data_IF_819973630210
#
_entry.id   IF_819973630210
#
_cell.length_a   1.000
_cell.length_b   1.000
_cell.length_c   1.000
_cell.angle_alpha   90.00
_cell.angle_beta   90.00
_cell.angle_gamma   90.00
#
_symmetry.space_group_name_H-M   'P 1'
#
loop_
_entity.id
_entity.type
_entity.pdbx_description
1 polymer ?
#
# COMPACT_ATOMS: atom_id res chain seq x y z
N UNK A 1 -24.27 0.66 23.37
CA UNK A 1 -23.40 -0.73 22.62
C UNK A 1 -23.03 0.36 20.91
N UNK A 2 -21.79 0.50 20.53
CA UNK A 2 -21.58 0.66 19.25
C UNK A 2 -22.04 -0.74 18.60
N UNK A 3 -22.59 -0.60 17.73
CA UNK A 3 -22.77 -1.72 16.41
C UNK A 3 -21.59 -1.96 15.77
N UNK A 4 -20.71 -2.77 15.85
CA UNK A 4 -19.52 -2.72 15.46
C UNK A 4 -20.17 -3.16 14.08
N UNK A 5 -19.81 -3.03 12.60
CA UNK A 5 -19.52 -3.26 11.04
C UNK A 5 -18.84 -4.43 10.86
N UNK A 6 -19.10 -5.35 9.98
CA UNK A 6 -18.95 -6.74 9.20
C UNK A 6 -17.50 -6.35 8.82
N UNK A 7 -17.03 -5.29 8.25
CA UNK A 7 -16.09 -4.47 7.87
C UNK A 7 -15.17 -4.25 9.14
N UNK A 8 -15.37 -3.38 10.23
CA UNK A 8 -14.84 -3.28 11.47
C UNK A 8 -14.42 -4.68 12.08
N UNK A 9 -15.51 -5.54 12.00
CA UNK A 9 -14.85 -7.07 12.39
C UNK A 9 -13.57 -7.77 11.54
N UNK A 10 -13.69 -7.58 10.45
CA UNK A 10 -12.41 -8.28 9.78
C UNK A 10 -11.05 -7.61 10.10
N UNK A 11 -11.44 -6.22 9.94
CA UNK A 11 -9.85 -5.53 10.23
C UNK A 11 -9.45 -5.65 11.76
N UNK A 12 -10.37 -5.51 12.77
CA UNK A 12 -10.11 -6.22 14.07
C UNK A 12 -9.21 -7.20 13.64
N UNK A 13 -10.01 -8.25 13.64
CA UNK A 13 -9.13 -9.83 13.40
C UNK A 13 -7.83 -9.91 12.69
N UNK A 14 -7.44 -9.09 12.08
CA UNK A 14 -6.33 -8.42 10.58
C UNK A 14 -4.98 -8.41 11.84
N UNK A 15 -5.89 -7.35 12.12
CA UNK A 15 -4.94 -6.52 13.45
C UNK A 15 -4.41 -6.96 14.16
N UNK A 16 -5.29 -7.92 15.10
CA UNK A 16 -4.70 -8.87 15.96
C UNK A 16 -4.05 -10.06 15.55
N UNK A 17 -3.78 -10.71 14.27
CA UNK A 17 -3.24 -11.70 13.44
C UNK A 17 -4.33 -12.97 14.27
N UNK A 18 -5.49 -12.87 14.34
CA UNK A 18 -6.50 -13.73 14.47
C UNK A 18 -7.00 -14.16 12.98
N UNK A 19 -6.15 -14.70 11.77
CA UNK A 19 -6.30 -15.25 10.39
C UNK A 19 -5.09 -15.67 10.27
N UNK A 20 -5.40 -17.40 9.20
CA UNK A 20 -4.54 -18.26 8.51
C UNK A 20 -4.47 -17.46 7.24
N UNK A 21 -4.90 -16.94 6.45
CA UNK A 21 -5.23 -16.34 5.45
C UNK A 21 -6.34 -14.65 5.31
N UNK A 22 -5.52 -13.56 5.06
CA UNK A 22 -6.41 -12.75 4.99
C UNK A 22 -6.34 -11.62 3.45
N UNK A 23 -7.34 -11.22 2.82
CA UNK A 23 -7.54 -10.60 2.02
C UNK A 23 -7.40 -8.95 2.34
N UNK A 24 -6.53 -8.38 1.65
CA UNK A 24 -6.30 -6.89 1.88
C UNK A 24 -5.86 -6.54 0.71
N UNK A 25 -5.79 -4.91 0.57
CA UNK A 25 -5.76 -4.12 -0.28
C UNK A 25 -4.68 -2.75 0.03
N UNK A 26 -3.80 -2.25 -0.44
CA UNK A 26 -3.15 -1.35 -0.05
C UNK A 26 -2.72 -0.13 -1.30
N UNK A 27 -3.43 1.08 -1.06
CA UNK A 27 -2.99 2.04 -2.36
C UNK A 27 -1.52 3.19 -1.68
N UNK A 28 -0.89 3.21 -2.97
CA UNK A 28 0.48 3.84 -2.80
C UNK A 28 0.25 4.97 -2.12
N UNK A 29 1.06 5.27 -0.47
CA UNK A 29 0.81 6.71 0.12
C UNK A 29 1.35 7.62 -0.27
N UNK A 30 2.54 7.54 -1.30
CA UNK A 30 3.80 8.76 -2.35
C UNK A 30 4.13 7.30 -3.84
N UNK A 31 4.33 8.38 -4.42
CA UNK A 31 5.15 7.67 -5.85
C UNK A 31 5.90 7.05 -6.15
N UNK A 32 6.25 6.22 -5.28
CA UNK A 32 7.83 5.64 -4.69
C UNK A 32 7.42 4.27 -4.43
N UNK A 33 7.85 2.77 -5.56
CA UNK A 33 8.00 1.66 -4.91
C UNK A 33 7.47 1.13 -3.28
N UNK A 34 8.59 1.89 -2.31
CA UNK A 34 9.16 1.81 -0.99
C UNK A 34 7.46 1.71 -0.08
N UNK A 35 6.67 2.44 -0.89
CA UNK A 35 5.28 2.54 0.08
C UNK A 35 4.17 1.14 0.20
N UNK A 36 4.85 -0.39 -0.78
CA UNK A 36 4.33 -1.16 -0.24
C UNK A 36 5.49 -1.93 0.64
N UNK A 37 6.84 -1.86 -0.14
CA UNK A 37 7.62 -2.52 0.68
C UNK A 37 8.03 -2.32 1.83
N UNK A 38 7.66 -1.71 2.47
CA UNK A 38 7.52 -0.91 4.32
C UNK A 38 6.63 -1.20 4.72
N UNK A 39 5.63 -2.23 4.23
CA UNK A 39 4.23 -2.66 4.69
C UNK A 39 5.17 -4.13 5.13
N UNK A 40 5.92 -4.95 4.30
CA UNK A 40 6.47 -6.21 5.08
C UNK A 40 7.81 -6.33 6.19
N UNK A 41 8.30 -5.02 6.59
CA UNK A 41 8.82 -4.92 7.43
C UNK A 41 8.64 -4.94 8.62
N UNK A 42 9.55 -5.66 9.49
CA UNK A 42 9.01 -6.45 11.04
C UNK A 42 8.41 -5.69 11.94
N UNK A 43 8.99 -4.70 11.95
CA UNK A 43 8.55 -3.27 12.76
C UNK A 43 7.03 -2.69 12.54
N UNK A 44 6.89 -2.67 11.26
CA UNK A 44 5.33 -2.13 10.51
C UNK A 44 4.11 -2.37 11.20
N UNK A 45 3.58 -1.67 11.82
CA UNK A 45 1.96 -1.45 12.22
C UNK A 45 1.23 -2.20 11.15
N UNK A 46 1.19 -2.20 10.16
CA UNK A 46 0.53 -2.34 9.25
C UNK A 46 1.08 -3.84 8.96
N UNK A 47 1.84 -4.63 9.32
CA UNK A 47 2.57 -6.23 9.32
C UNK A 47 1.57 -6.92 10.00
N UNK A 48 0.42 -7.18 9.34
CA UNK A 48 -0.54 -7.77 9.75
C UNK A 48 -0.08 -9.22 10.55
N UNK A 49 0.06 -10.11 9.52
CA UNK A 49 1.01 -11.16 8.91
C UNK A 49 2.01 -11.09 10.18
N UNK A 50 2.03 -10.77 10.82
CA UNK A 50 3.42 -10.65 11.77
C UNK A 50 4.88 -11.13 10.99
N UNK A 51 4.90 -10.85 9.75
CA UNK A 51 6.19 -11.88 8.99
C UNK A 51 7.15 -11.00 9.57
N UNK A 52 8.52 -11.75 9.40
CA UNK A 52 9.97 -11.10 9.93
C UNK A 52 10.80 -11.40 9.07
N UNK A 53 11.43 -11.48 8.72
CA UNK A 53 13.12 -11.53 7.52
C UNK A 53 13.80 -10.44 7.82
N UNK A 54 14.92 -10.61 8.75
CA UNK A 54 16.13 -9.49 8.98
C UNK A 54 16.81 -9.35 7.92
N UNK A 55 17.00 -10.17 6.81
CA UNK A 55 17.62 -9.78 5.86
C UNK A 55 16.96 -8.48 4.66
N UNK A 56 15.17 -8.99 4.75
CA UNK A 56 14.20 -7.81 4.12
C UNK A 56 14.52 -6.53 4.96
N UNK A 57 14.31 -6.72 5.91
CA UNK A 57 14.27 -5.33 6.99
C UNK A 57 15.87 -4.57 6.64
N UNK A 58 16.76 -5.20 6.41
CA UNK A 58 18.04 -4.70 6.17
C UNK A 58 17.87 -3.71 4.85
N UNK A 59 17.42 -4.39 3.84
CA UNK A 59 17.38 -4.29 2.28
C UNK A 59 16.41 -2.92 2.14
N UNK A 60 15.02 -3.16 2.77
CA UNK A 60 14.53 -1.84 2.91
C UNK A 60 14.93 -0.83 3.33
N UNK A 61 16.05 -0.80 4.69
CA UNK A 61 16.96 0.48 5.23
C UNK A 61 17.53 0.71 4.05
N UNK A 62 17.86 0.27 3.09
CA UNK A 62 19.26 0.13 2.31
C UNK A 62 18.86 1.40 1.02
N UNK A 63 17.78 0.48 0.78
CA UNK A 63 16.52 1.37 0.01
C UNK A 63 16.77 2.62 0.22
N UNK A 64 16.49 2.63 1.54
CA UNK A 64 15.63 4.42 1.95
C UNK A 64 17.36 5.33 1.81
N UNK A 65 18.47 4.77 1.35
CA UNK A 65 19.46 5.75 1.90
C UNK A 65 20.08 5.99 0.13
N UNK A 66 20.57 4.68 -0.15
CA UNK A 66 20.87 4.63 -1.72
C UNK A 66 20.35 5.59 -2.44
N UNK A 67 21.67 6.39 -3.07
CA UNK A 67 21.63 7.21 -3.84
C UNK A 67 22.03 7.10 -5.40
N UNK A 68 22.69 5.62 -6.12
CA UNK A 68 22.73 5.60 -7.24
C UNK A 68 20.97 4.59 -7.82
N UNK A 69 20.14 5.25 -8.59
CA UNK A 69 18.90 5.13 -9.20
C UNK A 69 19.46 3.23 -9.51
N UNK A 70 20.08 3.00 -10.04
CA UNK A 70 19.83 1.39 -10.69
C UNK A 70 20.15 0.52 -9.60
N UNK A 71 21.08 1.27 -8.38
CA UNK A 71 21.31 0.35 -7.41
C UNK A 71 20.21 -0.21 -6.55
N UNK A 72 19.92 1.13 -6.23
CA UNK A 72 18.49 2.03 -5.14
C UNK A 72 17.01 0.76 -6.10
N UNK A 73 17.24 0.69 -7.30
CA UNK A 73 16.26 -0.27 -8.02
C UNK A 73 16.60 -2.15 -8.06
N UNK A 74 17.43 -2.52 -7.68
CA UNK A 74 17.97 -3.39 -7.81
C UNK A 74 17.64 -4.30 -6.26
N UNK A 75 18.03 -3.35 -5.63
CA UNK A 75 17.61 -3.56 -4.12
C UNK A 75 15.73 -3.65 -3.49
N UNK A 76 15.52 -2.77 -4.54
CA UNK A 76 14.00 -2.87 -4.10
C UNK A 76 13.66 -4.40 -4.63
N UNK A 77 13.94 -4.79 -6.28
CA UNK A 77 13.86 -5.48 -6.22
C UNK A 77 13.70 -7.08 -5.66
N UNK A 78 15.04 -7.32 -5.21
CA UNK A 78 15.89 -7.87 -4.37
C UNK A 78 15.13 -8.29 -2.94
N UNK A 79 14.26 -7.31 -2.26
CA UNK A 79 13.13 -7.05 -1.20
C UNK A 79 11.99 -8.07 -1.97
N UNK A 80 11.65 -7.32 -2.51
CA UNK A 80 10.38 -7.90 -3.26
C UNK A 80 10.27 -9.17 -3.54
N UNK A 81 11.44 -9.75 -4.16
CA UNK A 81 11.88 -10.95 -4.66
C UNK A 81 12.15 -12.02 -2.80
N UNK A 82 12.35 -11.81 -1.56
CA UNK A 82 12.43 -12.41 -0.52
C UNK A 82 10.42 -11.98 -0.27
N UNK A 83 10.33 -11.56 -0.12
CA UNK A 83 8.57 -11.00 0.24
C UNK A 83 7.64 -12.06 -0.22
N UNK A 84 7.96 -12.44 -1.72
CA UNK A 84 7.11 -12.92 -2.02
C UNK A 84 7.57 -14.87 -2.18
N UNK A 85 8.80 -15.26 -2.31
CA UNK A 85 9.52 -16.44 -2.00
C UNK A 85 9.13 -16.42 -1.02
N UNK A 86 9.05 -15.89 0.81
CA UNK A 86 8.24 -16.35 1.41
C UNK A 86 7.02 -16.20 1.75
N UNK A 87 5.76 -16.21 0.78
CA UNK A 87 4.55 -16.10 0.65
C UNK A 87 4.17 -15.28 1.56
N UNK A 88 4.92 -14.30 2.53
CA UNK A 88 4.28 -13.12 3.56
C UNK A 88 3.50 -12.61 2.68
N UNK A 89 3.64 -12.27 1.42
CA UNK A 89 1.83 -11.36 0.90
C UNK A 89 2.59 -12.07 -0.94
N UNK A 90 0.80 -12.28 -1.13
CA UNK A 90 0.92 -12.98 -2.44
C UNK A 90 -0.56 -11.98 -3.58
N UNK A 91 -0.06 -11.14 -4.38
CA UNK A 91 -0.49 -10.39 -5.35
C UNK A 91 -1.27 -11.19 -5.97
N UNK A 92 -2.46 -10.76 -6.20
CA UNK A 92 -3.96 -11.17 -6.67
C UNK A 92 -4.40 -10.36 -8.00
N UNK A 93 -4.44 -9.48 -8.01
CA UNK A 93 -4.47 -8.29 -9.03
C UNK A 93 -4.78 -6.76 -8.37
N UNK A 94 -4.12 -5.65 -9.63
CA UNK A 94 -4.41 -4.98 -9.36
C UNK A 94 -6.19 -3.87 -9.70
N UNK A 95 -6.72 -3.44 -8.51
CA UNK A 95 -7.71 -2.62 -8.60
C UNK A 95 -8.07 -1.31 -9.71
N UNK A 96 -8.57 -1.45 -10.19
CA UNK A 96 -8.51 -0.03 -11.51
C UNK A 96 -10.11 0.99 -10.31
N UNK A 97 -9.94 2.14 -10.81
CA UNK A 97 -10.82 2.82 -10.29
C UNK A 97 -11.78 3.68 -11.42
N UNK A 98 -13.10 3.70 -11.21
CA UNK A 98 -13.39 4.32 -11.98
C UNK A 98 -14.37 6.12 -11.66
N UNK A 99 -13.84 6.74 -12.69
CA UNK A 99 -14.60 8.11 -11.61
C UNK A 99 -15.61 8.33 -12.66
N UNK A 100 -16.57 8.81 -11.78
CA UNK A 100 -18.14 9.76 -12.92
C UNK A 100 -18.33 11.05 -11.94
N UNK A 101 -17.55 11.61 -13.47
CA UNK A 101 -18.09 13.25 -12.90
C UNK A 101 -18.80 13.57 -13.46
N UNK A 102 -19.72 15.06 -13.13
CA UNK A 102 -20.45 15.34 -13.64
C UNK A 102 -20.11 16.14 -14.43
N UNK A 103 -20.58 16.60 -16.29
CA UNK A 103 -19.62 17.45 -16.76
C UNK A 103 -19.80 18.83 -16.38
N UNK A 104 -20.44 19.43 -15.53
CA UNK A 104 -20.82 20.65 -15.16
C UNK A 104 -19.63 21.22 -14.23
N UNK A 105 -18.85 20.02 -13.69
CA UNK A 105 -17.77 20.26 -12.38
C UNK A 105 -15.91 20.26 -13.50
N UNK A 106 -15.64 21.25 -13.31
CA UNK A 106 -14.33 21.35 -14.24
C UNK A 106 -13.06 21.49 -13.23
N UNK A 107 -11.82 20.96 -13.80
CA UNK A 107 -10.26 20.87 -13.19
C UNK A 107 -10.37 20.13 -11.75
N UNK A 108 -11.37 18.99 -11.99
CA UNK A 108 -10.72 18.24 -11.22
C UNK A 108 -9.27 17.53 -11.33
N UNK A 109 -8.34 17.06 -10.97
CA UNK A 109 -7.39 16.21 -11.13
C UNK A 109 -7.28 15.09 -9.83
N UNK A 110 -7.23 14.19 -10.27
CA UNK A 110 -6.98 13.04 -10.10
C UNK A 110 -5.18 12.44 -9.75
N UNK A 111 -4.72 12.70 -9.07
CA UNK A 111 -3.37 12.37 -8.76
C UNK A 111 -3.00 10.57 -8.80
N UNK A 112 -1.89 10.44 -9.03
CA UNK A 112 -1.46 9.02 -9.54
C UNK A 112 -1.57 7.84 -8.00
N UNK A 113 -1.75 8.32 -7.18
CA UNK A 113 -1.60 8.02 -5.89
C UNK A 113 -3.75 8.11 -5.34
N UNK A 114 -4.22 8.01 -6.68
CA UNK A 114 -5.34 8.40 -6.04
C UNK A 114 -6.10 9.25 -5.30
N UNK A 115 -5.27 10.25 -4.79
CA UNK A 115 -5.54 11.48 -4.20
C UNK A 115 -6.58 12.28 -5.17
N UNK A 116 -7.67 12.85 -5.01
CA UNK A 116 -8.50 13.93 -5.29
C UNK A 116 -8.26 15.42 -4.59
N UNK A 117 -7.71 16.46 -5.89
CA UNK A 117 -7.32 17.32 -5.50
C UNK A 117 -8.32 17.84 -6.01
N UNK A 118 -9.29 18.71 -5.63
CA UNK A 118 -10.23 20.63 -5.45
C UNK A 118 -9.95 21.56 -5.42
N UNK A 119 -8.90 22.02 -5.49
CA UNK A 119 -8.12 23.02 -5.64
C UNK A 119 -8.51 23.98 -6.41
N UNK A 120 -8.52 23.32 -7.52
CA UNK A 120 -8.80 24.57 -8.75
C UNK A 120 -10.31 24.31 -9.49
N UNK A 121 -11.29 23.50 -8.62
CA UNK A 121 -12.11 22.77 -9.49
C UNK A 121 -13.44 23.45 -9.30
N UNK A 122 -13.96 23.90 -10.50
CA UNK A 122 -15.47 24.81 -10.99
C UNK A 122 -16.26 24.10 -11.27
N UNK A 123 -17.49 24.41 -10.62
CA UNK A 123 -18.96 24.24 -11.67
C UNK A 123 -19.55 25.52 -12.32
N UNK A 124 -19.63 24.98 -13.60
CA UNK A 124 -20.40 25.59 -14.40
C UNK A 124 -21.93 25.35 -14.53
N UNK A 125 -22.39 26.55 -15.09
CA UNK A 125 -24.08 26.40 -14.69
C UNK A 125 -24.93 25.52 -15.39
#
# INVERSE_FOLDING_TARGET
MVATTKQDRIYNKQKNGDFDLATTRWGPDYGDPTTYLTMGISTNSNNYGKWSNSEYDQLVDQVGVESDVNRRWQEMKDAEKILLDDYAYIPVFEKGAATLQNPKVKNLVIKPCRTISFEYVEKTE
#
